data_IF_558394044231
#
_entry.id   IF_558394044231
#
_cell.length_a   1.000
_cell.length_b   1.000
_cell.length_c   1.000
_cell.angle_alpha   90.00
_cell.angle_beta   90.00
_cell.angle_gamma   90.00
#
_symmetry.space_group_name_H-M   'P 1'
#
loop_
_entity.id
_entity.type
_entity.pdbx_description
1 polymer ?
#
# COMPACT_ATOMS: atom_id res chain seq x y z
N UNK A 1 -3.43 -11.07 10.63
CA UNK A 1 -2.19 -10.86 11.54
C UNK A 1 -1.15 -11.09 10.46
N UNK A 2 -0.54 -12.36 9.64
CA UNK A 2 0.41 -12.23 8.93
C UNK A 2 1.00 -11.00 8.24
N UNK A 3 0.36 -10.06 7.76
CA UNK A 3 0.98 -8.61 6.82
C UNK A 3 1.29 -7.58 7.92
N UNK A 4 0.82 -7.91 8.82
CA UNK A 4 1.19 -6.46 9.99
C UNK A 4 2.47 -7.03 10.91
N UNK A 5 2.24 -7.89 10.83
CA UNK A 5 3.86 -8.67 11.84
C UNK A 5 4.70 -8.81 10.49
N UNK A 6 4.67 -8.99 9.24
CA UNK A 6 6.06 -8.93 8.40
C UNK A 6 6.23 -7.76 8.13
N UNK A 7 5.42 -6.00 8.47
CA UNK A 7 5.82 -5.13 7.57
C UNK A 7 6.46 -3.96 9.03
N UNK A 8 5.63 -4.43 10.08
CA UNK A 8 6.46 -4.31 11.66
C UNK A 8 8.05 -5.15 11.89
N UNK A 9 8.43 -6.14 11.07
CA UNK A 9 9.69 -7.01 11.19
C UNK A 9 10.44 -5.95 9.94
N UNK A 10 9.46 -5.85 8.73
CA UNK A 10 10.98 -4.97 7.62
C UNK A 10 11.39 -3.42 8.63
N UNK A 11 10.32 -3.07 8.73
CA UNK A 11 10.60 -1.71 9.62
C UNK A 11 11.77 -1.86 10.82
N UNK A 12 11.43 -2.83 11.05
CA UNK A 12 12.64 -3.15 12.14
C UNK A 12 14.16 -3.23 11.99
N UNK A 13 13.88 -4.27 10.94
CA UNK A 13 14.99 -5.40 10.32
C UNK A 13 15.69 -4.82 9.30
N UNK A 14 15.71 -3.87 8.94
CA UNK A 14 15.96 -2.64 8.01
C UNK A 14 16.12 -1.75 8.07
N UNK A 15 15.68 -0.91 9.13
CA UNK A 15 16.03 0.57 9.64
C UNK A 15 14.79 1.30 8.97
N UNK A 16 13.97 1.15 8.42
CA UNK A 16 12.71 1.46 7.48
C UNK A 16 12.60 3.14 8.37
N UNK A 17 12.25 3.82 7.60
CA UNK A 17 11.82 5.05 7.96
C UNK A 17 9.96 5.00 8.28
N UNK A 18 9.67 4.05 7.32
CA UNK A 18 8.20 4.07 6.66
C UNK A 18 7.64 2.67 5.88
N UNK A 19 6.77 1.99 6.23
CA UNK A 19 6.62 0.63 5.47
C UNK A 19 4.77 1.44 4.98
N UNK A 20 4.74 1.98 3.84
CA UNK A 20 3.22 2.14 2.95
C UNK A 20 2.48 0.44 2.52
N UNK A 21 1.18 0.58 3.06
CA UNK A 21 0.46 -0.48 2.78
C UNK A 21 -0.36 0.17 1.11
N UNK A 22 -0.15 -0.91 0.35
CA UNK A 22 -1.31 -0.70 -0.77
C UNK A 22 -2.13 -1.34 -1.46
N UNK A 23 -3.20 -0.79 -0.97
CA UNK A 23 -4.47 -1.63 -1.54
C UNK A 23 -4.61 -1.54 -3.05
N UNK A 24 -4.27 -2.67 -3.65
CA UNK A 24 -5.13 -2.81 -4.61
C UNK A 24 -6.15 -2.05 -5.12
N UNK A 25 -5.87 -1.38 -6.42
CA UNK A 25 -7.03 -0.52 -7.13
C UNK A 25 -7.69 -1.91 -8.25
N UNK A 26 -7.61 -1.48 -9.83
CA UNK A 26 -7.74 -2.88 -10.29
C UNK A 26 -6.61 -3.86 -10.84
N UNK A 27 -6.58 -5.27 -10.29
CA UNK A 27 -5.54 -6.02 -10.44
C UNK A 27 -5.35 -6.17 -12.32
N UNK A 28 -4.75 -6.61 -12.74
CA UNK A 28 -4.34 -6.51 -14.83
C UNK A 28 -4.48 -8.24 -15.18
N UNK A 29 -4.31 -8.87 -14.06
CA UNK A 29 -3.98 -9.67 -14.19
C UNK A 29 -4.91 -10.86 -13.59
N UNK A 30 -6.46 -10.35 -13.13
CA UNK A 30 -7.95 -10.52 -12.77
C UNK A 30 -8.59 -9.89 -12.70
N UNK A 31 -9.88 -9.84 -13.03
CA UNK A 31 -11.23 -9.03 -12.59
C UNK A 31 -11.11 -9.09 -11.31
N UNK A 32 -11.62 -8.27 -10.38
CA UNK A 32 -11.71 -7.65 -8.84
C UNK A 32 -13.20 -8.67 -9.14
N UNK A 33 -13.43 -10.18 -8.47
CA UNK A 33 -14.16 -10.56 -8.06
C UNK A 33 -15.46 -9.60 -6.92
N UNK A 34 -16.80 -10.12 -7.46
CA UNK A 34 -17.25 -9.43 -6.83
C UNK A 34 -17.38 -9.53 -5.53
N UNK A 35 -16.96 -8.56 -4.75
CA UNK A 35 -16.18 -8.08 -3.31
C UNK A 35 -15.87 -7.22 -2.49
N UNK A 36 -15.27 -6.78 -1.82
CA UNK A 36 -15.50 -5.90 -0.98
C UNK A 36 -14.62 -4.41 -1.76
N UNK A 37 -15.45 -3.39 -1.70
CA UNK A 37 -14.62 -2.18 -2.80
C UNK A 37 -13.60 -1.84 -2.44
N UNK A 38 -12.79 -1.50 -3.08
CA UNK A 38 -11.29 -0.57 -2.95
C UNK A 38 -11.24 0.15 -1.59
N UNK A 39 -12.36 0.89 -1.96
CA UNK A 39 -12.75 1.78 -0.36
C UNK A 39 -12.64 1.54 0.80
N UNK A 40 -13.61 0.00 0.63
CA UNK A 40 -13.84 -0.31 2.44
C UNK A 40 -12.26 -0.90 2.70
N UNK A 41 -12.02 -1.82 1.52
CA UNK A 41 -10.15 -2.10 1.96
C UNK A 41 -9.37 -1.54 2.29
N UNK A 42 -9.61 0.00 1.46
CA UNK A 42 -8.26 1.15 1.96
C UNK A 42 -8.82 1.10 3.58
N UNK A 43 -10.24 1.81 4.28
CA UNK A 43 -10.48 1.69 5.58
C UNK A 43 -10.45 1.15 6.43
N UNK A 44 -10.55 -0.44 5.96
CA UNK A 44 -9.86 -1.64 6.75
C UNK A 44 -8.55 -1.44 7.09
N UNK A 45 -7.33 -1.18 6.23
CA UNK A 45 -6.04 -1.07 6.53
C UNK A 45 -6.09 0.16 7.61
N UNK A 46 -6.74 1.41 7.11
CA UNK A 46 -5.73 2.52 7.56
C UNK A 46 -6.54 2.16 9.23
N UNK A 47 -7.23 1.34 9.13
CA UNK A 47 -7.97 1.00 10.45
C UNK A 47 -6.96 0.05 11.27
N UNK A 48 -6.59 -0.95 10.84
CA UNK A 48 -5.44 -2.08 11.42
C UNK A 48 -4.20 -1.44 11.71
N UNK A 49 -3.86 -0.28 10.75
CA UNK A 49 -2.57 0.46 11.00
C UNK A 49 -2.58 1.21 11.84
N UNK A 50 -3.95 2.26 12.38
CA UNK A 50 -4.09 2.64 13.33
C UNK A 50 -3.27 3.09 14.41
N UNK A 51 -2.86 4.04 14.91
CA UNK A 51 -1.53 4.40 15.96
C UNK A 51 -0.68 3.37 16.19
N UNK A 52 0.15 2.63 14.80
CA UNK A 52 1.28 2.29 14.60
C UNK A 52 2.00 2.96 14.01
N UNK A 53 3.20 3.29 14.51
CA UNK A 53 4.22 4.19 13.91
C UNK A 53 5.30 3.37 12.87
N UNK A 54 5.49 4.41 11.63
CA UNK A 54 6.13 3.72 10.94
C UNK A 54 5.49 3.27 9.32
N UNK A 55 3.96 2.87 10.03
CA UNK A 55 3.18 2.44 9.05
C UNK A 55 2.16 3.30 8.33
N UNK A 56 1.89 2.98 7.07
CA UNK A 56 0.83 4.19 6.14
C UNK A 56 0.21 3.41 5.17
N UNK A 57 -0.42 3.90 5.13
CA UNK A 57 -1.56 3.53 3.20
C UNK A 57 -1.90 4.38 2.47
N UNK A 58 -1.02 4.18 1.25
CA UNK A 58 -1.32 5.02 0.07
C UNK A 58 -2.30 4.68 -1.04
N UNK A 59 -2.99 5.30 -1.66
CA UNK A 59 -4.49 5.46 -2.04
C UNK A 59 -3.90 5.72 -3.81
N UNK A 60 -1.94 5.48 -3.60
CA UNK A 60 -1.56 5.42 -5.70
C UNK A 60 -2.69 4.63 -6.37
N UNK A 61 -2.73 3.30 -6.18
CA UNK A 61 -3.74 2.67 -6.55
C UNK A 61 -5.46 2.64 -7.26
N UNK A 62 -5.99 3.42 -6.00
CA UNK A 62 -7.08 3.53 -5.58
C UNK A 62 -7.66 4.35 -6.67
N UNK A 63 -7.01 5.64 -6.63
CA UNK A 63 -7.72 6.99 -7.36
C UNK A 63 -6.87 6.55 -8.35
N UNK A 64 -6.22 5.94 -9.40
CA UNK A 64 -5.46 5.48 -10.53
C UNK A 64 -7.20 5.03 -11.06
N UNK A 65 -7.32 5.58 -13.01
CA UNK A 65 -7.95 4.74 -13.79
C UNK A 65 -7.62 3.61 -14.33
N UNK A 66 -8.05 2.24 -14.98
CA UNK A 66 -7.22 1.56 -15.03
C UNK A 66 -7.23 0.66 -14.34
N UNK A 67 -5.92 -0.32 -15.21
CA UNK A 67 -5.00 -1.37 -14.27
C UNK A 67 -4.15 -1.34 -13.52
N UNK A 68 -3.91 -1.52 -12.69
CA UNK A 68 -3.36 -1.19 -11.89
C UNK A 68 -1.82 -1.95 -11.73
N UNK A 69 -0.60 -1.33 -12.25
CA UNK A 69 0.65 -1.80 -13.01
C UNK A 69 1.89 -1.46 -12.15
N UNK A 70 2.71 -2.05 -11.03
CA UNK A 70 3.30 -2.28 -9.71
C UNK A 70 4.10 -1.47 -10.68
N UNK A 71 5.37 -1.02 -11.85
CA UNK A 71 5.82 0.31 -12.22
C UNK A 71 4.98 1.80 -12.29
N UNK A 72 3.72 1.78 -12.60
CA UNK A 72 3.10 2.65 -12.26
C UNK A 72 3.01 3.24 -10.68
N UNK A 73 2.81 2.68 -10.34
CA UNK A 73 2.76 2.60 -8.27
C UNK A 73 3.87 2.92 -8.17
N UNK A 74 5.26 2.42 -8.66
CA UNK A 74 6.70 2.66 -7.87
C UNK A 74 7.04 4.17 -7.82
N UNK A 75 6.52 4.54 -9.83
CA UNK A 75 6.60 6.05 -10.07
C UNK A 75 5.67 7.07 -8.72
N UNK A 76 4.31 6.71 -8.70
CA UNK A 76 3.75 7.39 -8.06
C UNK A 76 4.76 7.77 -6.82
N UNK A 77 4.63 6.87 -6.36
CA UNK A 77 5.38 6.94 -4.70
C UNK A 77 6.51 7.44 -4.86
N UNK A 78 7.56 7.05 -5.49
CA UNK A 78 8.67 8.15 -5.83
C UNK A 78 8.64 9.63 -5.96
N UNK A 79 7.57 10.03 -6.40
CA UNK A 79 6.45 11.64 -6.59
C UNK A 79 6.82 11.91 -4.93
N UNK A 80 5.75 10.75 -4.27
CA UNK A 80 5.34 11.28 -2.87
C UNK A 80 6.54 11.45 -2.11
N UNK A 81 7.47 10.65 -1.93
CA UNK A 81 8.86 10.02 -1.42
C UNK A 81 10.09 10.71 -2.35
N UNK A 82 9.96 11.74 -2.39
CA UNK A 82 11.07 12.40 -3.50
C UNK A 82 12.91 12.26 -2.68
N UNK A 83 12.94 12.37 -1.18
CA UNK A 83 14.16 12.23 -0.80
C UNK A 83 14.07 11.01 -0.23
N UNK A 84 13.98 9.57 -0.68
CA UNK A 84 14.20 8.63 -0.63
C UNK A 84 13.94 7.37 -1.39
N UNK A 85 14.59 6.20 -0.99
CA UNK A 85 14.69 5.11 -2.31
C UNK A 85 13.39 4.38 -1.68
N UNK A 86 13.05 4.26 -2.45
CA UNK A 86 11.24 3.08 -3.21
C UNK A 86 11.69 1.99 -3.27
N UNK A 87 11.33 0.46 -2.41
CA UNK A 87 11.52 -0.28 -2.62
C UNK A 87 10.45 -1.58 -3.68
#
# INVERSE_FOLDING_TARGET
>A
MGHLRVAEEALRQFGLREVVFIPTGQPPHREVADGVPGELRYEMVKLAISGRPGLSVSRAELDRPGPAYTVDTIEILKKEHPEGVVY
#
